data_IF_974335912442
#
_entry.id   IF_974335912442
#
_cell.length_a   1.000
_cell.length_b   1.000
_cell.length_c   1.000
_cell.angle_alpha   90.00
_cell.angle_beta   90.00
_cell.angle_gamma   90.00
#
_symmetry.space_group_name_H-M   'P 1'
#
loop_
_entity.id
_entity.type
_entity.pdbx_description
1 polymer ?
#
# COMPACT_ATOMS: atom_id res chain seq x y z
N UNK A 1 -11.12 12.98 -18.10
CA UNK A 1 -10.54 13.28 -16.47
C UNK A 1 -11.81 12.55 -15.96
N UNK A 2 -12.09 11.29 -14.83
CA UNK A 2 -12.70 11.15 -14.01
C UNK A 2 -12.34 11.18 -12.70
N UNK A 3 -12.81 12.02 -11.76
CA UNK A 3 -12.06 12.56 -10.84
C UNK A 3 -11.79 11.20 -9.64
N UNK A 4 -10.76 10.89 -9.33
CA UNK A 4 -10.18 9.73 -8.69
C UNK A 4 -10.98 9.83 -7.53
N UNK A 5 -11.81 10.75 -7.15
CA UNK A 5 -12.67 10.88 -6.05
C UNK A 5 -13.62 10.34 -5.73
N UNK A 6 -13.93 9.23 -6.58
CA UNK A 6 -15.19 8.41 -7.17
C UNK A 6 -14.70 7.04 -6.28
N UNK A 7 -13.82 6.55 -5.52
CA UNK A 7 -13.57 5.69 -4.43
C UNK A 7 -14.45 5.14 -3.67
N UNK A 8 -15.58 6.14 -3.44
CA UNK A 8 -16.35 5.95 -2.20
C UNK A 8 -17.80 4.91 -3.39
N UNK A 9 -17.14 4.04 -3.85
CA UNK A 9 -18.28 3.24 -4.52
C UNK A 9 -18.53 2.20 -3.29
N UNK A 10 -19.50 2.26 -2.22
CA UNK A 10 -19.68 1.73 -1.01
C UNK A 10 -18.87 0.85 -0.07
N UNK A 11 -17.60 0.87 -0.15
CA UNK A 11 -16.77 0.67 1.08
C UNK A 11 -18.14 1.82 2.27
N UNK A 12 -18.78 1.38 2.94
CA UNK A 12 -19.47 2.06 4.19
C UNK A 12 -18.28 3.11 4.60
N UNK A 13 -18.22 3.95 4.31
CA UNK A 13 -17.79 5.26 4.72
C UNK A 13 -18.47 5.26 5.93
N UNK A 14 -18.30 4.66 6.62
CA UNK A 14 -19.18 4.81 8.34
C UNK A 14 -17.80 6.02 8.24
N UNK A 15 -18.59 7.29 8.68
CA UNK A 15 -17.78 8.80 8.90
C UNK A 15 -16.86 8.15 9.78
N UNK A 16 -15.60 7.92 9.31
CA UNK A 16 -14.62 7.52 10.43
C UNK A 16 -13.79 8.95 10.60
N UNK A 17 -14.57 9.81 10.97
CA UNK A 17 -13.29 11.07 11.89
C UNK A 17 -12.51 10.23 12.64
N UNK A 18 -11.51 10.43 12.19
CA UNK A 18 -10.37 9.80 13.11
C UNK A 18 -10.48 10.18 14.73
N UNK A 19 -10.72 9.06 15.25
CA UNK A 19 -11.64 9.04 16.38
C UNK A 19 -10.10 9.01 17.86
N UNK A 20 -9.39 9.99 17.10
CA UNK A 20 -7.98 10.65 17.96
C UNK A 20 -8.59 11.63 18.53
N UNK A 21 -9.09 11.33 19.94
CA UNK A 21 -8.79 12.93 20.98
C UNK A 21 -7.56 14.00 21.25
N UNK A 22 -8.24 15.00 20.66
CA UNK A 22 -7.63 15.78 20.85
C UNK A 22 -6.85 16.31 22.58
N UNK A 23 -5.39 16.40 22.56
CA UNK A 23 -4.85 16.96 23.91
C UNK A 23 -5.30 18.72 24.33
N UNK A 24 -5.59 18.88 25.51
CA UNK A 24 -5.63 20.05 25.47
C UNK A 24 -4.33 20.58 25.83
N UNK A 25 -3.40 21.10 25.28
CA UNK A 25 -2.49 21.97 25.70
C UNK A 25 -1.13 20.88 25.70
N UNK A 26 -0.07 21.35 24.73
CA UNK A 26 1.59 21.74 24.65
C UNK A 26 2.43 21.31 23.74
N UNK A 27 2.59 19.86 23.66
CA UNK A 27 3.91 19.41 22.82
C UNK A 27 3.36 18.63 21.35
N UNK A 28 3.75 19.19 20.30
CA UNK A 28 3.57 18.67 19.00
C UNK A 28 4.25 17.21 19.39
N UNK A 29 3.23 16.74 18.43
CA UNK A 29 3.58 15.23 18.11
C UNK A 29 4.63 14.52 17.68
N UNK A 30 5.31 15.25 17.24
CA UNK A 30 7.11 14.90 17.28
C UNK A 30 7.51 14.78 18.26
N UNK A 31 7.38 15.89 19.33
CA UNK A 31 7.96 15.95 20.90
C UNK A 31 7.66 14.45 21.08
N UNK A 32 7.13 13.94 20.91
CA UNK A 32 6.49 12.67 22.01
C UNK A 32 6.94 11.18 21.44
N UNK A 33 7.66 11.70 20.30
CA UNK A 33 8.11 10.17 19.87
C UNK A 33 8.91 9.41 20.35
N UNK A 34 9.88 10.14 21.69
CA UNK A 34 10.50 9.61 22.41
C UNK A 34 10.22 8.09 23.39
N UNK A 35 8.97 8.92 23.57
CA UNK A 35 7.53 7.92 24.25
C UNK A 35 6.74 6.98 23.88
N UNK A 36 6.47 7.39 22.47
CA UNK A 36 5.33 6.83 21.85
C UNK A 36 6.22 6.72 20.33
N UNK A 37 7.35 5.26 20.17
CA UNK A 37 7.82 5.47 19.05
C UNK A 37 7.21 5.32 17.75
N UNK A 38 7.82 5.47 16.87
CA UNK A 38 6.89 5.63 15.36
C UNK A 38 7.38 4.56 14.14
N UNK A 39 6.66 4.42 13.36
CA UNK A 39 7.14 3.62 12.23
C UNK A 39 6.87 4.22 11.07
N UNK A 40 7.74 4.32 9.93
CA UNK A 40 7.62 4.71 8.85
C UNK A 40 6.60 3.47 7.81
N UNK A 41 4.96 4.23 7.32
CA UNK A 41 4.83 3.44 5.82
C UNK A 41 4.64 4.02 4.61
N UNK A 42 5.10 3.34 3.41
CA UNK A 42 5.42 3.74 2.42
C UNK A 42 4.51 2.95 1.46
N UNK A 43 3.39 3.74 0.84
CA UNK A 43 2.09 3.24 0.12
C UNK A 43 2.59 2.53 -1.35
N UNK A 44 1.62 1.87 -2.08
CA UNK A 44 2.11 1.41 -3.49
C UNK A 44 1.55 2.29 -4.53
N UNK A 45 0.45 1.67 -5.57
CA UNK A 45 0.38 1.90 -6.70
C UNK A 45 -1.18 2.40 -6.01
N UNK A 46 -1.76 2.83 -6.88
CA UNK A 46 -3.25 3.49 -6.98
C UNK A 46 -3.30 4.93 -6.04
N UNK A 47 -2.57 5.44 -5.84
CA UNK A 47 -2.42 6.82 -5.23
C UNK A 47 -1.97 8.00 -6.45
N UNK A 48 -2.67 9.24 -5.84
CA UNK A 48 -2.30 10.33 -6.54
C UNK A 48 -0.82 10.88 -6.03
N UNK A 49 0.15 10.27 -6.67
CA UNK A 49 1.94 10.49 -6.43
C UNK A 49 2.18 12.09 -7.17
N UNK A 50 1.72 12.48 -8.60
CA UNK A 50 2.20 13.50 -8.81
C UNK A 50 1.47 14.52 -8.30
N UNK A 51 0.23 15.14 -7.43
CA UNK A 51 0.05 15.71 -6.75
C UNK A 51 0.81 15.87 -5.47
N UNK A 52 1.00 14.85 -4.91
CA UNK A 52 1.83 14.50 -3.43
C UNK A 52 2.98 15.17 -3.89
N UNK A 53 3.79 14.53 -4.94
CA UNK A 53 4.88 15.34 -5.44
C UNK A 53 4.94 16.77 -5.53
N UNK A 54 4.14 17.43 -5.89
CA UNK A 54 3.68 18.82 -6.18
C UNK A 54 3.83 19.60 -5.21
N UNK A 55 3.17 19.35 -3.94
CA UNK A 55 3.04 19.48 -2.31
C UNK A 55 4.33 19.92 -2.15
N UNK A 56 5.16 18.35 -2.17
CA UNK A 56 6.04 18.50 -1.20
C UNK A 56 7.29 19.36 -2.28
N UNK A 57 7.53 19.58 -3.54
CA UNK A 57 8.02 20.47 -4.23
C UNK A 57 7.54 22.24 -3.92
N UNK A 58 6.53 22.34 -3.72
CA UNK A 58 6.09 23.61 -3.45
C UNK A 58 7.05 23.81 -1.87
N UNK A 59 7.03 22.70 -1.12
CA UNK A 59 7.21 22.96 0.08
C UNK A 59 8.56 22.99 0.63
N UNK A 60 9.65 22.87 -0.92
CA UNK A 60 11.03 23.13 -0.84
C UNK A 60 11.94 21.77 -1.47
N UNK A 61 11.32 20.86 -1.15
CA UNK A 61 11.79 19.12 -1.04
C UNK A 61 12.58 19.05 -2.82
N UNK A 62 12.28 19.99 -3.78
CA UNK A 62 13.26 19.87 -4.99
C UNK A 62 14.46 19.67 -5.00
N UNK A 63 15.14 20.70 -3.97
CA UNK A 63 16.77 20.96 -3.47
C UNK A 63 17.30 19.54 -3.46
N UNK A 64 16.62 18.69 -2.49
CA UNK A 64 16.73 17.48 -2.52
C UNK A 64 16.91 16.39 -3.23
N UNK A 65 15.67 16.13 -3.99
CA UNK A 65 14.95 15.30 -4.47
C UNK A 65 15.57 15.48 -6.34
N UNK A 66 15.87 16.55 -6.83
CA UNK A 66 16.07 17.08 -8.06
C UNK A 66 17.71 16.06 -8.29
N UNK A 67 18.60 16.83 -7.70
CA UNK A 67 20.26 15.45 -8.02
C UNK A 67 19.56 13.78 -7.77
N UNK A 68 18.66 13.67 -6.86
CA UNK A 68 18.97 11.90 -7.08
C UNK A 68 18.32 11.40 -8.15
N UNK A 69 17.19 12.29 -8.86
CA UNK A 69 16.77 11.86 -10.03
C UNK A 69 17.79 12.84 -11.21
N UNK A 70 18.91 13.56 -11.23
CA UNK A 70 19.51 13.87 -12.25
C UNK A 70 20.62 12.64 -11.92
N UNK A 71 20.87 11.76 -11.34
CA UNK A 71 22.03 10.97 -10.53
C UNK A 71 21.57 9.34 -11.51
N UNK A 72 20.17 9.42 -10.86
CA UNK A 72 19.46 7.95 -11.34
C UNK A 72 19.47 7.94 -12.60
N UNK A 73 19.26 8.96 -13.38
CA UNK A 73 19.03 8.82 -14.62
C UNK A 73 20.33 8.56 -15.54
N UNK A 74 21.60 9.35 -14.62
CA UNK A 74 22.76 8.75 -15.49
C UNK A 74 23.26 7.61 -14.92
N UNK A 75 22.68 6.98 -14.20
CA UNK A 75 22.98 5.42 -13.81
C UNK A 75 22.61 4.39 -14.44
N UNK A 76 21.01 5.05 -14.91
CA UNK A 76 20.67 3.60 -16.24
C UNK A 76 20.69 4.62 -17.84
N UNK A 77 21.51 5.76 -17.95
CA UNK A 77 22.23 5.73 -19.52
C UNK A 77 22.56 5.06 -20.08
N UNK A 78 22.75 3.73 -19.61
CA UNK A 78 23.95 2.66 -21.07
C UNK A 78 22.52 2.03 -21.04
N UNK A 79 21.49 1.78 -20.91
CA UNK A 79 20.34 1.00 -21.17
C UNK A 79 19.04 1.38 -21.41
N UNK A 80 19.43 2.83 -21.31
CA UNK A 80 17.87 3.61 -21.87
C UNK A 80 17.09 3.75 -22.62
N UNK A 81 17.29 3.15 -23.92
CA UNK A 81 17.65 3.09 -25.49
C UNK A 81 16.39 1.70 -25.22
N UNK A 82 17.04 0.64 -24.14
CA UNK A 82 16.20 -0.50 -23.88
C UNK A 82 14.64 -0.10 -23.24
N UNK A 83 14.93 0.69 -22.91
CA UNK A 83 13.38 1.23 -22.01
C UNK A 83 12.76 1.72 -22.59
N UNK A 84 13.07 2.22 -23.84
CA UNK A 84 12.53 3.57 -24.60
C UNK A 84 11.06 3.21 -24.80
N UNK A 85 11.21 1.91 -24.97
CA UNK A 85 9.82 1.18 -25.99
C UNK A 85 8.32 0.94 -24.53
N UNK A 86 9.18 1.57 -23.71
CA UNK A 86 7.86 0.81 -22.27
C UNK A 86 7.25 2.58 -21.20
N UNK A 87 7.84 3.59 -22.21
CA UNK A 87 6.93 5.28 -21.55
C UNK A 87 7.49 5.72 -22.75
N UNK A 88 6.62 7.25 -23.17
CA UNK A 88 6.35 7.97 -24.00
C UNK A 88 7.12 9.10 -23.91
N UNK A 89 7.93 9.42 -22.59
CA UNK A 89 8.42 10.58 -22.59
C UNK A 89 9.40 10.31 -21.35
N UNK A 90 10.59 11.30 -21.28
CA UNK A 90 11.69 11.10 -20.52
C UNK A 90 11.06 11.04 -18.96
N UNK A 91 11.95 10.70 -18.21
CA UNK A 91 11.71 10.52 -16.58
C UNK A 91 12.29 11.91 -15.98
N UNK A 92 11.10 13.12 -16.01
CA UNK A 92 11.50 14.42 -15.49
C UNK A 92 10.36 14.74 -14.09
N UNK A 93 10.34 14.26 -13.33
CA UNK A 93 9.14 14.07 -12.35
C UNK A 93 9.16 15.53 -11.58
N UNK A 94 10.29 16.16 -11.39
CA UNK A 94 10.52 17.61 -10.83
C UNK A 94 10.19 18.50 -11.82
N UNK A 95 10.38 18.26 -13.16
CA UNK A 95 10.02 19.23 -14.14
C UNK A 95 8.39 19.20 -14.12
N UNK A 96 7.76 17.93 -14.29
CA UNK A 96 6.30 17.92 -13.86
C UNK A 96 5.83 18.54 -12.75
N UNK A 97 6.47 18.19 -11.70
CA UNK A 97 6.30 18.93 -10.14
C UNK A 97 5.86 20.34 -10.14
N UNK A 98 7.03 20.85 -11.21
CA UNK A 98 7.02 22.31 -11.40
C UNK A 98 6.24 23.14 -12.09
N UNK A 99 5.41 22.16 -12.69
CA UNK A 99 4.53 22.85 -13.85
C UNK A 99 5.49 23.06 -14.80
N UNK A 100 6.39 23.36 -15.36
CA UNK A 100 7.83 23.35 -15.93
C UNK A 100 7.58 22.71 -17.37
N UNK A 101 6.44 21.42 -17.47
CA UNK A 101 6.63 20.96 -18.55
C UNK A 101 5.23 20.13 -18.20
N UNK A 102 4.31 20.66 -20.06
CA UNK A 102 2.98 20.45 -19.60
C UNK A 102 3.01 18.42 -19.67
N UNK A 103 1.89 17.84 -18.76
CA UNK A 103 1.86 16.52 -18.97
C UNK A 103 1.15 15.72 -19.83
N UNK A 104 1.25 15.22 -21.05
CA UNK A 104 0.96 14.83 -21.95
C UNK A 104 0.87 12.97 -22.22
N UNK A 105 1.37 13.05 -20.56
CA UNK A 105 1.33 10.80 -20.60
C UNK A 105 0.08 10.58 -19.46
N UNK A 106 0.04 9.43 -19.48
CA UNK A 106 -0.90 8.83 -18.58
C UNK A 106 0.01 8.46 -17.53
N UNK A 107 -0.11 9.34 -15.92
CA UNK A 107 1.19 9.62 -15.01
C UNK A 107 0.47 7.84 -14.05
N UNK A 108 -0.17 7.46 -14.42
CA UNK A 108 -0.36 5.68 -13.91
C UNK A 108 0.08 4.51 -14.84
N UNK A 109 0.66 4.77 -16.04
CA UNK A 109 1.78 3.82 -16.43
C UNK A 109 2.81 3.61 -15.40
N UNK A 110 2.63 2.05 -15.37
CA UNK A 110 3.85 1.62 -14.35
C UNK A 110 5.83 2.16 -14.40
N UNK A 111 5.94 2.12 -15.77
CA UNK A 111 6.90 2.73 -16.08
C UNK A 111 7.06 4.05 -16.09
N UNK A 112 6.25 4.56 -15.14
CA UNK A 112 6.69 6.08 -14.29
C UNK A 112 6.10 6.00 -13.41
N UNK A 113 4.74 5.38 -13.17
CA UNK A 113 4.42 5.31 -11.91
C UNK A 113 5.24 5.05 -10.57
N UNK A 114 5.70 3.70 -11.31
CA UNK A 114 6.62 3.34 -10.41
C UNK A 114 7.92 4.00 -9.55
N UNK A 115 8.72 4.29 -10.76
CA UNK A 115 9.67 5.38 -9.67
C UNK A 115 9.34 7.11 -9.82
N UNK A 116 8.15 7.34 -10.01
CA UNK A 116 7.40 8.91 -9.37
C UNK A 116 6.76 8.50 -8.47
N UNK A 117 6.06 7.41 -7.91
CA UNK A 117 5.59 7.10 -6.31
C UNK A 117 6.93 7.26 -5.34
N UNK A 118 8.19 6.42 -5.47
CA UNK A 118 9.06 6.52 -5.13
C UNK A 118 9.86 8.09 -4.90
N UNK A 119 9.97 8.73 -5.99
CA UNK A 119 10.37 10.12 -5.52
C UNK A 119 9.66 11.32 -4.66
N UNK A 120 8.13 10.88 -5.05
CA UNK A 120 7.08 11.34 -4.20
C UNK A 120 7.11 10.91 -3.09
N UNK A 121 7.54 10.02 -2.63
CA UNK A 121 7.91 9.78 -0.77
C UNK A 121 9.35 10.26 -0.54
N UNK A 122 10.12 10.55 -1.54
CA UNK A 122 11.71 10.77 -0.42
C UNK A 122 11.47 12.39 -0.51
N UNK A 123 10.77 12.77 -1.59
CA UNK A 123 10.14 14.28 -1.58
C UNK A 123 9.62 14.82 0.21
N UNK A 124 8.06 13.99 -0.06
CA UNK A 124 7.46 13.97 1.28
C UNK A 124 8.55 13.71 2.76
N UNK A 125 9.60 12.80 2.27
CA UNK A 125 10.35 12.27 3.98
C UNK A 125 11.44 13.59 3.94
N UNK A 126 11.91 14.12 2.71
CA UNK A 126 12.51 15.78 2.91
C UNK A 126 12.33 16.88 3.58
N UNK A 127 10.51 17.09 3.66
CA UNK A 127 9.64 18.05 3.74
C UNK A 127 9.50 17.78 5.16
N UNK A 128 9.44 16.39 5.61
CA UNK A 128 9.20 16.25 7.54
C UNK A 128 10.32 16.37 8.37
N UNK A 129 11.66 16.24 7.39
CA UNK A 129 12.73 16.34 8.21
C UNK A 129 13.24 18.10 8.36
N UNK A 130 12.64 18.59 7.23
CA UNK A 130 13.06 19.87 7.22
C UNK A 130 11.82 20.81 8.55
N UNK A 131 11.17 19.61 9.14
CA UNK A 131 10.20 20.59 9.73
C UNK A 131 10.70 19.95 11.35
N UNK A 132 11.58 19.08 11.25
CA UNK A 132 12.24 18.33 12.72
C UNK A 132 11.62 17.05 12.75
N UNK A 133 11.43 16.16 12.04
CA UNK A 133 11.04 14.92 12.17
C UNK A 133 12.23 14.07 12.14
N UNK A 134 13.03 13.33 13.02
CA UNK A 134 14.13 12.55 13.15
C UNK A 134 13.84 11.16 12.15
N UNK A 135 13.59 10.70 10.87
CA UNK A 135 13.36 9.61 10.06
C UNK A 135 14.31 8.56 10.75
N UNK A 136 15.23 8.67 11.25
CA UNK A 136 16.20 7.77 11.71
C UNK A 136 16.07 7.27 12.94
N UNK A 137 14.77 8.21 13.55
CA UNK A 137 14.67 7.42 14.92
C UNK A 137 13.37 6.38 14.95
N UNK A 138 12.65 6.35 13.70
CA UNK A 138 11.88 4.66 13.03
C UNK A 138 12.27 3.74 13.94
N UNK A 139 11.27 3.48 14.61
CA UNK A 139 11.69 1.86 15.40
C UNK A 139 11.63 0.44 13.69
N UNK A 140 11.46 1.21 13.09
CA UNK A 140 11.01 0.15 11.92
C UNK A 140 10.82 0.66 10.67
N UNK A 141 10.75 0.91 9.14
CA UNK A 141 10.06 0.89 8.46
C UNK A 141 9.24 -0.39 7.62
N UNK A 142 7.60 -0.10 7.27
CA UNK A 142 7.08 -1.10 5.91
C UNK A 142 6.53 -0.68 5.01
N UNK A 143 6.41 -1.13 3.86
CA UNK A 143 6.18 -1.18 2.36
C UNK A 143 4.88 -1.88 1.75
N UNK A 144 3.93 -1.45 1.27
CA UNK A 144 2.86 -1.97 0.62
C UNK A 144 2.93 -1.85 -0.58
N UNK A 145 3.19 -2.85 -0.93
CA UNK A 145 3.48 -3.60 -2.43
C UNK A 145 4.82 -2.66 -3.32
N UNK A 146 4.61 -1.83 -3.67
CA UNK A 146 5.98 -0.71 -4.64
C UNK A 146 6.07 0.23 -3.54
N UNK A 147 5.71 0.27 -1.98
CA UNK A 147 6.38 0.82 -1.11
C UNK A 147 7.48 0.58 -0.68
N UNK A 148 7.73 -0.76 -0.93
CA UNK A 148 8.92 -1.82 -0.47
C UNK A 148 10.43 -0.45 -1.07
N UNK A 149 9.82 0.34 -1.86
CA UNK A 149 11.64 1.18 -2.17
C UNK A 149 11.53 1.99 -1.33
N UNK A 150 10.59 2.52 -0.62
CA UNK A 150 10.71 3.15 0.72
C UNK A 150 11.72 2.94 1.54
N UNK A 151 11.47 1.58 2.03
CA UNK A 151 11.89 1.02 2.66
C UNK A 151 13.10 0.99 2.56
N UNK A 152 13.94 0.78 1.57
CA UNK A 152 15.20 -0.23 0.89
C UNK A 152 15.87 1.50 0.65
N UNK A 153 15.25 2.44 0.65
CA UNK A 153 16.26 4.06 0.70
C UNK A 153 16.14 4.27 2.01
N UNK A 154 15.21 4.18 2.96
CA UNK A 154 15.76 4.45 4.59
C UNK A 154 16.57 3.32 5.10
N UNK A 155 16.75 2.34 4.55
CA UNK A 155 18.02 1.26 5.35
C UNK A 155 19.16 1.94 4.77
N UNK A 156 19.58 2.74 3.57
CA UNK A 156 20.92 2.77 3.29
C UNK A 156 20.10 4.42 2.03
N UNK A 157 20.61 5.72 2.97
CA UNK A 157 19.88 7.12 2.42
C UNK A 157 21.02 7.45 1.27
N UNK A 158 22.35 6.83 1.28
CA UNK A 158 23.16 7.14 0.27
C UNK A 158 23.54 6.01 -1.13
N UNK A 159 21.97 5.08 -0.97
CA UNK A 159 21.72 4.74 -2.12
C UNK A 159 20.57 5.05 -2.79
N UNK A 160 19.96 5.92 -2.44
CA UNK A 160 18.41 6.45 -2.60
C UNK A 160 18.25 6.51 -4.44
N UNK A 161 19.62 7.06 -5.16
CA UNK A 161 19.50 7.34 -6.28
C UNK A 161 19.35 5.80 -7.39
N UNK A 162 20.33 5.13 -6.45
CA UNK A 162 20.39 3.76 -7.12
C UNK A 162 19.31 2.97 -6.79
N UNK A 163 18.76 2.64 -5.97
CA UNK A 163 17.09 2.46 -6.01
C UNK A 163 16.05 3.05 -6.52
N UNK A 164 16.47 4.45 -7.17
CA UNK A 164 15.43 5.21 -8.18
C UNK A 164 15.49 4.82 -9.58
N UNK A 165 17.24 4.89 -9.89
CA UNK A 165 17.62 4.00 -11.30
C UNK A 165 17.06 2.90 -11.12
N UNK A 166 16.94 1.76 -10.47
CA UNK A 166 16.29 0.22 -10.36
C UNK A 166 14.66 0.17 -10.34
N UNK A 167 14.11 1.44 -9.53
CA UNK A 167 12.26 1.49 -9.58
C UNK A 167 12.23 2.02 -10.95
N UNK A 168 13.33 2.58 -12.24
CA UNK A 168 12.77 2.81 -13.40
C UNK A 168 12.65 1.96 -14.50
N UNK A 169 13.83 1.16 -13.90
CA UNK A 169 14.13 -0.31 -14.41
C UNK A 169 12.94 -1.49 -14.13
N UNK A 170 12.36 -1.38 -12.90
CA UNK A 170 11.31 -2.07 -12.47
C UNK A 170 10.22 -1.37 -13.46
N UNK A 171 10.04 -0.50 -13.63
CA UNK A 171 8.57 0.27 -13.94
C UNK A 171 8.59 -0.49 -15.29
N UNK A 172 9.81 -0.35 -16.14
CA UNK A 172 9.67 -0.61 -17.50
C UNK A 172 9.57 -2.06 -18.11
N UNK A 173 10.33 -2.73 -16.91
CA UNK A 173 10.37 -4.68 -17.44
C UNK A 173 8.79 -5.12 -16.56
N UNK A 174 8.20 -4.53 -15.67
CA UNK A 174 6.89 -4.88 -15.54
C UNK A 174 5.80 -4.51 -16.67
N UNK A 175 6.07 -3.26 -17.09
CA UNK A 175 5.25 -2.84 -18.55
C UNK A 175 5.38 -3.66 -19.78
N UNK A 176 6.31 -4.54 -19.72
CA UNK A 176 6.73 -4.98 -20.50
C UNK A 176 6.39 -6.49 -20.97
N UNK A 177 6.54 -7.03 -19.18
CA UNK A 177 5.80 -8.50 -19.41
C UNK A 177 4.85 -8.43 -18.82
N UNK A 178 4.09 -7.37 -18.46
CA UNK A 178 2.45 -7.54 -18.54
C UNK A 178 1.78 -7.57 -19.31
N UNK A 179 2.54 -7.20 -20.95
CA UNK A 179 1.81 -7.28 -22.17
C UNK A 179 1.78 -8.48 -22.57
N UNK A 180 3.25 -8.96 -22.51
CA UNK A 180 3.60 -10.44 -22.58
C UNK A 180 2.47 -11.65 -22.31
N UNK A 181 2.13 -11.28 -20.74
CA UNK A 181 1.66 -12.68 -19.95
C UNK A 181 -0.05 -11.78 -20.47
N UNK A 182 -0.73 -11.24 -20.23
CA UNK A 182 -1.97 -10.40 -20.72
C UNK A 182 -2.19 -10.06 -18.96
N UNK A 183 -1.44 -9.71 -18.48
CA UNK A 183 -1.63 -9.13 -16.94
C UNK A 183 -1.37 -7.80 -17.05
N UNK A 184 -2.36 -7.07 -17.98
CA UNK A 184 -2.24 -5.48 -18.40
C UNK A 184 -4.38 -5.00 -18.29
N UNK A 185 -4.67 -4.11 -18.03
CA UNK A 185 -5.79 -3.49 -18.33
C UNK A 185 -6.41 -3.70 -19.42
N UNK A 186 -7.66 -4.15 -19.11
CA UNK A 186 -8.55 -3.96 -20.93
C UNK A 186 -9.62 -3.44 -20.29
N UNK A 187 -9.94 -2.26 -21.14
CA UNK A 187 -10.90 -1.26 -20.88
C UNK A 187 -11.47 -0.51 -19.04
N UNK A 188 -11.96 -1.10 -18.82
CA UNK A 188 -12.65 -1.11 -17.28
C UNK A 188 -12.53 -2.32 -16.35
N UNK A 189 -11.65 -3.35 -17.14
CA UNK A 189 -10.96 -4.30 -16.22
C UNK A 189 -9.68 -4.62 -15.99
N UNK A 190 -9.41 -4.61 -14.94
CA UNK A 190 -8.16 -4.54 -13.90
C UNK A 190 -7.39 -5.45 -14.26
N UNK A 191 -6.05 -5.99 -13.93
CA UNK A 191 -5.51 -6.99 -14.12
C UNK A 191 -5.45 -7.61 -12.07
N UNK A 192 -5.96 -6.55 -11.16
CA UNK A 192 -5.94 -6.30 -9.78
C UNK A 192 -7.12 -5.84 -9.33
N UNK A 193 -7.91 -6.90 -8.11
CA UNK A 193 -9.22 -6.68 -7.99
C UNK A 193 -9.12 -6.93 -6.02
N UNK A 194 -9.04 -5.82 -5.89
CA UNK A 194 -9.86 -6.24 -4.24
C UNK A 194 -11.24 -6.57 -3.92
N UNK A 195 -10.87 -7.60 -2.98
CA UNK A 195 -11.91 -8.44 -2.47
C UNK A 195 -12.06 -8.50 -1.15
N UNK A 196 -13.45 -8.09 -0.47
CA UNK A 196 -13.29 -7.79 0.67
C UNK A 196 -14.25 -9.31 1.96
N UNK A 197 -14.58 -9.28 2.69
CA UNK A 197 -15.59 -10.04 3.28
C UNK A 197 -15.41 -11.50 2.97
N UNK A 198 -14.44 -11.57 2.52
CA UNK A 198 -14.14 -13.27 2.33
C UNK A 198 -13.05 -13.84 3.15
N UNK A 199 -12.46 -15.13 3.27
CA UNK A 199 -11.52 -15.96 3.74
C UNK A 199 -10.33 -16.15 2.63
N UNK A 200 -9.24 -16.07 2.76
CA UNK A 200 -8.28 -16.77 1.90
C UNK A 200 -8.87 -18.11 1.39
N UNK A 201 -9.14 -19.20 2.23
CA UNK A 201 -9.79 -20.29 1.65
C UNK A 201 -10.81 -20.43 0.77
N UNK A 202 -11.72 -19.58 0.89
CA UNK A 202 -12.85 -19.14 0.05
C UNK A 202 -12.52 -18.62 -1.29
N UNK A 203 -11.47 -17.85 -1.38
CA UNK A 203 -10.68 -17.29 -2.64
C UNK A 203 -9.68 -18.18 -3.19
N UNK A 204 -9.47 -18.66 -2.46
CA UNK A 204 -8.32 -20.15 -3.34
C UNK A 204 -9.08 -21.20 -3.80
N UNK A 205 -10.26 -21.92 -3.16
CA UNK A 205 -11.67 -22.48 -3.47
C UNK A 205 -12.44 -21.89 -5.07
N UNK A 206 -12.27 -20.33 -4.92
CA UNK A 206 -12.90 -19.86 -6.21
C UNK A 206 -11.68 -19.88 -7.08
N UNK A 207 -10.95 -19.90 -7.44
CA UNK A 207 -9.78 -19.50 -8.06
C UNK A 207 -9.36 -21.10 -8.76
N UNK A 208 -8.90 -21.73 -7.76
CA UNK A 208 -8.96 -23.47 -8.08
C UNK A 208 -10.10 -24.16 -9.02
N UNK A 209 -11.43 -23.58 -8.79
CA UNK A 209 -12.60 -24.12 -9.42
C UNK A 209 -12.98 -23.46 -10.14
N UNK A 210 -12.44 -21.93 -10.38
CA UNK A 210 -12.92 -21.33 -12.11
C UNK A 210 -11.14 -21.44 -13.36
N UNK A 211 -10.68 -21.92 -12.43
CA UNK A 211 -9.06 -21.71 -13.02
C UNK A 211 -8.28 -22.73 -13.31
N UNK A 212 -8.30 -23.71 -12.06
CA UNK A 212 -7.16 -24.68 -12.00
C UNK A 212 -6.63 -25.60 -12.38
N UNK A 213 -7.36 -25.29 -14.28
CA UNK A 213 -7.03 -26.52 -15.57
C UNK A 213 -5.45 -25.62 -15.78
N UNK A 214 -5.46 -24.05 -15.75
CA UNK A 214 -4.32 -22.73 -15.83
C UNK A 214 -2.81 -23.61 -15.22
N UNK A 215 -1.22 -23.48 -16.56
CA UNK A 215 -0.64 -23.29 -15.62
C UNK A 215 -0.62 -22.47 -14.28
N UNK A 216 0.57 -23.13 -13.74
CA UNK A 216 0.81 -22.28 -12.19
C UNK A 216 1.29 -20.90 -12.93
N UNK A 217 2.05 -20.96 -13.57
CA UNK A 217 2.93 -19.45 -14.37
C UNK A 217 2.29 -18.54 -14.49
N UNK A 218 1.16 -18.61 -15.00
CA UNK A 218 0.07 -18.12 -15.26
C UNK A 218 -1.97 -17.64 -14.41
N UNK A 219 -1.75 -18.67 -13.77
CA UNK A 219 -2.54 -19.20 -12.87
C UNK A 219 -3.46 -17.49 -11.84
N UNK A 220 -4.30 -17.35 -12.09
CA UNK A 220 -4.76 -16.04 -11.15
C UNK A 220 -4.39 -16.58 -9.81
N UNK A 221 -3.99 -15.42 -8.71
CA UNK A 221 -3.23 -15.55 -7.18
C UNK A 221 -3.88 -15.06 -6.27
N UNK A 222 -3.14 -15.20 -4.97
CA UNK A 222 -3.78 -13.63 -4.24
C UNK A 222 -2.18 -12.96 -3.87
N UNK A 223 -2.27 -12.09 -4.56
CA UNK A 223 -1.02 -11.27 -4.42
C UNK A 223 -0.89 -10.33 -3.46
N UNK A 224 -1.86 -9.64 -2.51
CA UNK A 224 -1.82 -9.37 -0.94
C UNK A 224 -2.68 -9.63 -0.14
N UNK A 225 -2.88 -9.35 1.01
CA UNK A 225 -3.62 -9.70 1.85
C UNK A 225 -3.72 -8.51 2.84
N UNK A 226 -4.56 -7.55 2.49
CA UNK A 226 -4.55 -6.15 2.61
C UNK A 226 -5.44 -5.95 4.37
N UNK A 227 -6.24 -6.72 4.42
CA UNK A 227 -6.51 -6.79 6.07
C UNK A 227 -7.17 -8.29 6.22
N UNK A 228 -7.84 -8.34 7.65
CA UNK A 228 -8.41 -10.32 7.92
C UNK A 228 -8.97 -10.65 6.94
N UNK A 229 -10.01 -10.06 5.69
CA UNK A 229 -10.80 -10.60 5.46
C UNK A 229 -11.14 -9.62 4.13
N UNK A 230 -9.74 -8.75 3.59
CA UNK A 230 -9.46 -8.37 2.57
C UNK A 230 -8.52 -8.88 1.63
N UNK A 231 -8.63 -9.36 0.43
CA UNK A 231 -7.41 -9.62 -0.44
C UNK A 231 -7.06 -8.85 -1.40
N UNK A 232 -6.18 -9.24 -2.42
CA UNK A 232 -6.19 -8.97 -4.11
C UNK A 232 -5.79 -10.09 -4.64
N UNK A 233 -6.80 -9.82 -5.57
CA UNK A 233 -6.29 -11.07 -7.14
C UNK A 233 -5.92 -10.84 -7.69
N UNK A 234 -4.78 -11.34 -8.39
CA UNK A 234 -3.87 -10.89 -9.82
C UNK A 234 -3.92 -12.02 -10.39
N UNK A 235 -4.40 -11.62 -11.39
CA UNK A 235 -4.28 -12.46 -12.94
C UNK A 235 -4.54 -11.62 -14.08
N UNK A 236 -4.81 -12.22 -15.39
CA UNK A 236 -5.29 -11.71 -16.44
C UNK A 236 -6.76 -11.24 -16.53
N UNK A 237 -7.26 -10.18 -17.20
CA UNK A 237 -8.97 -9.75 -16.60
C UNK A 237 -9.86 -10.92 -16.87
N UNK A 238 -9.78 -11.48 -17.85
CA UNK A 238 -10.72 -12.54 -18.15
C UNK A 238 -10.60 -14.06 -17.43
N UNK A 239 -9.42 -14.09 -16.80
CA UNK A 239 -9.43 -15.51 -16.02
C UNK A 239 -10.09 -14.60 -14.18
N UNK A 240 -9.64 -13.28 -13.83
CA UNK A 240 -10.24 -12.86 -13.03
C UNK A 240 -11.60 -12.85 -13.35
N UNK A 241 -12.21 -12.19 -14.34
CA UNK A 241 -13.95 -12.45 -14.80
C UNK A 241 -14.58 -13.55 -13.68
N UNK A 242 -13.92 -14.77 -14.78
CA UNK A 242 -13.96 -16.11 -14.25
C UNK A 242 -14.28 -16.36 -12.79
N UNK A 243 -13.62 -15.88 -11.90
CA UNK A 243 -13.39 -15.81 -10.37
C UNK A 243 -14.71 -15.45 -9.55
N UNK A 244 -14.61 -14.03 -10.04
CA UNK A 244 -15.75 -12.90 -9.81
C UNK A 244 -17.03 -13.14 -9.98
N UNK A 245 -17.34 -13.97 -11.38
CA UNK A 245 -18.46 -14.44 -11.59
C UNK A 245 -19.10 -15.50 -10.41
N UNK A 246 -17.93 -16.70 -10.69
CA UNK A 246 -18.51 -17.64 -9.42
C UNK A 246 -18.35 -17.15 -8.36
N UNK A 247 -18.06 -16.39 -7.58
CA UNK A 247 -18.12 -15.13 -6.30
C UNK A 247 -19.53 -14.85 -6.06
N UNK A 248 -20.27 -13.96 -7.36
CA UNK A 248 -21.52 -13.48 -7.48
C UNK A 248 -22.40 -14.49 -7.23
N UNK A 249 -22.53 -15.75 -8.06
CA UNK A 249 -22.92 -16.74 -8.04
C UNK A 249 -23.38 -17.35 -6.78
N UNK A 250 -22.23 -17.47 -5.92
CA UNK A 250 -22.14 -18.16 -4.66
C UNK A 250 -22.69 -17.47 -3.84
N UNK A 251 -22.57 -15.70 -3.58
CA UNK A 251 -22.74 -14.89 -2.92
C UNK A 251 -24.94 -14.99 -3.39
N UNK A 252 -25.39 -14.92 -4.52
CA UNK A 252 -26.73 -15.11 -4.87
C UNK A 252 -27.34 -15.79 -4.09
N UNK A 253 -26.69 -17.31 -4.19
CA UNK A 253 -27.39 -18.58 -3.71
C UNK A 253 -27.38 -18.50 -2.26
N UNK A 254 -26.63 -17.91 -1.44
CA UNK A 254 -26.55 -18.54 -0.02
C UNK A 254 -26.82 -17.08 0.22
N UNK A 255 -27.45 -15.79 -0.35
CA UNK A 255 -28.66 -14.95 0.50
C UNK A 255 -30.48 -15.32 -0.24
N UNK A 256 -29.84 -16.35 -1.11
CA UNK A 256 -31.41 -16.80 -0.97
C UNK A 256 -31.65 -17.86 0.19
N UNK A 257 -30.35 -18.80 0.39
CA UNK A 257 -30.47 -19.73 1.48
C UNK A 257 -31.03 -19.25 2.74
N UNK A 258 -30.80 -18.44 3.13
CA UNK A 258 -30.38 -16.91 4.42
C UNK A 258 -32.24 -16.49 4.14
N UNK A 259 -32.73 -16.22 3.49
CA UNK A 259 -34.05 -15.59 2.97
C UNK A 259 -35.21 -16.86 3.52
N UNK A 260 -34.61 -18.19 2.76
CA UNK A 260 -35.48 -19.48 2.73
C UNK A 260 -35.08 -20.07 3.76
N UNK A 261 -34.32 -19.65 5.10
CA UNK A 261 -34.39 -19.93 6.65
C UNK A 261 -33.78 -21.23 6.37
N UNK A 262 -32.95 -21.59 5.56
CA UNK A 262 -32.20 -22.71 5.10
C UNK A 262 -30.98 -22.74 5.76
N UNK A 263 -30.49 -21.66 6.19
CA UNK A 263 -29.61 -21.43 7.00
C UNK A 263 -29.46 -19.98 8.08
N UNK A 264 -28.86 -20.04 9.32
CA UNK A 264 -28.82 -18.38 9.99
C UNK A 264 -27.72 -17.76 9.59
N UNK A 265 -27.54 -16.74 9.82
CA UNK A 265 -26.88 -15.68 9.84
C UNK A 265 -26.33 -14.82 9.18
N UNK A 266 -25.61 -14.08 8.47
CA UNK A 266 -25.87 -13.00 7.62
C UNK A 266 -25.00 -13.90 5.76
N UNK A 267 -25.94 -13.30 5.11
CA UNK A 267 -25.25 -13.90 3.58
C UNK A 267 -23.96 -13.82 3.76
N UNK A 268 -23.62 -14.43 2.74
CA UNK A 268 -21.86 -14.21 2.42
C UNK A 268 -22.09 -13.29 1.31
N UNK A 269 -21.56 -11.94 1.14
CA UNK A 269 -21.18 -10.57 0.02
C UNK A 269 -20.19 -10.47 0.32
N UNK A 270 -19.48 -10.91 -0.94
CA UNK A 270 -18.27 -10.58 -1.05
C UNK A 270 -17.69 -8.89 -1.70
N UNK A 271 -17.19 -8.02 -1.31
CA UNK A 271 -17.28 -6.64 -1.84
C UNK A 271 -16.03 -6.35 -2.41
N UNK A 272 -16.23 -6.21 -4.14
CA UNK A 272 -15.65 -6.47 -5.08
C UNK A 272 -15.16 -5.45 -5.64
N UNK A 273 -13.73 -4.96 -5.94
CA UNK A 273 -13.39 -3.49 -6.34
C UNK A 273 -12.34 -3.47 -7.08
N UNK A 274 -12.71 -3.38 -8.66
CA UNK A 274 -11.27 -3.40 -9.59
C UNK A 274 -10.47 -2.24 -9.03
N UNK A 275 -9.12 -2.81 -9.02
CA UNK A 275 -7.86 -1.67 -8.56
C UNK A 275 -7.51 -0.65 -9.60
N UNK A 276 -7.25 0.59 -9.40
CA UNK A 276 -6.97 1.51 -11.00
C UNK A 276 -5.28 1.50 -11.05
N UNK A 277 -4.90 0.16 -11.84
CA UNK A 277 -3.90 -0.37 -11.73
C UNK A 277 -3.34 -1.26 -13.06
N UNK A 278 -2.88 -0.59 -14.17
CA UNK A 278 -2.35 -0.82 -15.42
C UNK A 278 -2.27 -2.13 -15.68
N UNK A 279 -1.30 -2.91 -14.66
CA UNK A 279 -0.45 -4.35 -14.78
C UNK A 279 -0.42 -4.43 -13.55
N UNK A 280 -0.46 -6.04 -13.82
CA UNK A 280 -0.33 -7.03 -12.38
C UNK A 280 0.78 -7.31 -11.65
N UNK A 281 1.04 -6.66 -10.50
CA UNK A 281 2.20 -7.56 -9.94
C UNK A 281 1.85 -8.27 -8.53
N UNK A 282 3.11 -8.68 -8.58
CA UNK A 282 3.00 -9.77 -7.02
C UNK A 282 2.18 -10.98 -7.82
N UNK A 283 2.82 -11.33 -8.86
CA UNK A 283 2.54 -12.45 -9.72
C UNK A 283 3.29 -13.39 -10.16
N UNK A 284 3.70 -14.57 -10.06
CA UNK A 284 4.66 -15.59 -10.80
C UNK A 284 4.99 -15.35 -11.98
N UNK A 285 4.02 -15.00 -12.90
CA UNK A 285 4.52 -14.45 -14.31
C UNK A 285 5.28 -13.21 -14.27
N UNK A 286 5.58 -12.54 -13.67
CA UNK A 286 6.33 -11.34 -13.42
C UNK A 286 8.03 -12.26 -13.27
N UNK A 287 8.19 -13.38 -12.78
CA UNK A 287 9.51 -14.13 -12.61
C UNK A 287 10.69 -13.51 -14.12
N UNK A 288 10.26 -13.48 -15.31
CA UNK A 288 11.79 -13.17 -16.23
C UNK A 288 11.50 -11.50 -16.36
N UNK A 289 10.46 -10.59 -15.88
CA UNK A 289 10.64 -9.53 -15.74
C UNK A 289 12.15 -9.04 -14.78
N UNK A 290 12.10 -9.87 -13.57
CA UNK A 290 12.83 -9.87 -12.37
C UNK A 290 14.50 -10.14 -13.04
N UNK A 291 14.28 -10.99 -13.76
CA UNK A 291 15.75 -11.36 -15.00
C UNK A 291 16.03 -10.64 -15.65
N UNK A 292 15.02 -9.78 -16.50
CA UNK A 292 15.46 -8.94 -17.40
C UNK A 292 16.11 -7.28 -16.36
N UNK A 293 15.33 -6.82 -15.41
CA UNK A 293 15.75 -5.73 -14.50
C UNK A 293 17.22 -5.93 -13.87
N UNK A 294 17.77 -7.21 -13.42
CA UNK A 294 18.94 -8.04 -13.52
C UNK A 294 19.57 -7.80 -14.45
N UNK A 295 19.72 -8.27 -15.73
CA UNK A 295 20.64 -8.33 -17.54
C UNK A 295 20.54 -6.15 -17.33
N UNK A 296 19.78 -5.57 -17.41
CA UNK A 296 19.63 -3.97 -17.92
C UNK A 296 20.64 -3.53 -16.41
N UNK A 297 20.45 -4.10 -15.30
CA UNK A 297 21.04 -3.52 -14.03
C UNK A 297 22.47 -3.80 -14.05
N UNK A 298 23.09 -4.79 -14.59
CA UNK A 298 24.03 -5.41 -15.08
C UNK A 298 24.68 -4.67 -16.05
N UNK A 299 24.01 -4.45 -17.65
CA UNK A 299 24.78 -3.17 -18.56
C UNK A 299 25.23 -1.56 -17.41
N UNK A 300 24.37 -1.72 -16.52
CA UNK A 300 24.28 -0.16 -15.91
C UNK A 300 25.08 0.05 -15.26
N UNK A 301 25.66 -1.23 -14.75
CA UNK A 301 27.01 -1.18 -13.65
C UNK A 301 26.40 -0.87 -12.50
N UNK A 302 24.76 -1.35 -11.91
CA UNK A 302 24.30 -1.47 -10.45
C UNK A 302 24.24 -2.92 -9.70
N UNK A 303 24.11 -2.30 -8.58
CA UNK A 303 24.30 -4.05 -8.03
C UNK A 303 23.21 -4.83 -8.25
N UNK A 304 23.41 -5.79 -8.59
CA UNK A 304 22.73 -6.96 -9.36
C UNK A 304 21.88 -7.41 -8.00
N UNK A 305 22.53 -7.71 -6.84
CA UNK A 305 21.76 -8.54 -5.96
C UNK A 305 20.77 -7.61 -4.96
N UNK A 306 21.07 -6.25 -5.08
CA UNK A 306 19.55 -5.37 -5.29
C UNK A 306 18.88 -5.18 -6.23
N UNK A 307 19.39 -5.32 -7.63
CA UNK A 307 18.20 -5.29 -8.52
C UNK A 307 17.17 -6.83 -8.02
N UNK A 308 17.95 -8.03 -8.38
CA UNK A 308 17.14 -8.93 -7.88
C UNK A 308 16.45 -8.86 -6.78
N UNK A 309 16.93 -8.29 -5.40
CA UNK A 309 16.02 -8.29 -4.65
C UNK A 309 14.70 -7.40 -4.26
N UNK A 310 15.14 -6.15 -4.72
CA UNK A 310 14.08 -4.79 -5.61
C UNK A 310 12.89 -5.31 -6.54
N UNK A 311 13.35 -6.19 -7.45
CA UNK A 311 12.63 -6.47 -8.43
C UNK A 311 11.67 -7.31 -7.99
N UNK A 312 11.95 -8.47 -7.51
CA UNK A 312 11.21 -9.66 -7.17
C UNK A 312 10.06 -9.16 -5.78
N UNK A 313 11.03 -8.35 -4.93
CA UNK A 313 9.88 -7.78 -4.21
C UNK A 313 8.68 -6.91 -4.42
N UNK A 314 8.94 -6.66 -5.38
CA UNK A 314 8.04 -5.29 -6.09
C UNK A 314 6.93 -6.30 -7.22
N UNK A 315 7.66 -6.81 -7.74
CA UNK A 315 6.86 -7.63 -9.24
C UNK A 315 6.41 -9.25 -8.64
N UNK A 316 6.98 -10.12 -7.46
CA UNK A 316 6.59 -11.38 -7.63
C UNK A 316 6.41 -11.78 -5.91
N UNK A 317 6.94 -11.07 -5.17
CA UNK A 317 5.98 -11.34 -3.67
C UNK A 317 5.28 -11.20 -3.35
N UNK A 318 4.16 -11.95 -2.78
CA UNK A 318 2.99 -11.65 -2.07
C UNK A 318 3.18 -10.60 -1.13
N UNK A 319 2.28 -10.11 -1.09
CA UNK A 319 2.36 -8.57 0.08
C UNK A 319 1.31 -9.21 0.96
N UNK A 320 1.63 -9.55 2.52
CA UNK A 320 0.67 -9.72 4.07
C UNK A 320 1.09 -8.63 4.95
N UNK A 321 0.13 -7.17 4.45
CA UNK A 321 0.08 -6.59 5.14
C UNK A 321 -0.46 -5.96 6.43
N UNK A 322 -1.63 -7.92 6.82
CA UNK A 322 -1.70 -7.59 8.28
C UNK A 322 -0.67 -8.19 8.93
N UNK A 323 0.25 -8.79 8.39
CA UNK A 323 1.36 -9.45 9.27
C UNK A 323 2.72 -8.15 9.86
N UNK A 324 2.95 -7.21 8.54
CA UNK A 324 3.67 -6.23 8.28
C UNK A 324 3.62 -5.46 9.68
N UNK A 325 1.92 -4.75 9.92
CA UNK A 325 1.39 -3.66 10.05
C UNK A 325 1.67 -4.34 12.05
N UNK A 326 1.29 -5.51 12.10
CA UNK A 326 1.43 -6.15 13.25
C UNK A 326 2.67 -6.42 14.06
N UNK A 327 4.01 -6.71 13.08
CA UNK A 327 5.86 -6.74 13.44
C UNK A 327 5.92 -5.41 14.04
N UNK A 328 5.78 -4.18 12.89
CA UNK A 328 5.82 -2.90 13.75
C UNK A 328 5.74 -2.59 15.35
N UNK A 329 3.77 -2.78 15.09
CA UNK A 329 3.52 -2.81 16.40
C UNK A 329 4.35 -3.48 17.82
N UNK A 330 4.50 -5.25 17.32
CA UNK A 330 5.24 -6.08 17.85
C UNK A 330 6.64 -5.17 18.37
N UNK A 331 7.37 -4.87 17.35
CA UNK A 331 8.74 -3.89 17.54
C UNK A 331 8.35 -2.40 18.08
N UNK A 332 7.12 -2.12 19.04
CA UNK A 332 7.11 -1.11 19.55
C UNK A 332 6.89 0.00 18.95
N UNK A 333 6.40 -0.20 17.72
CA UNK A 333 6.02 1.23 17.35
C UNK A 333 4.15 1.30 17.60
N UNK A 334 3.98 3.09 17.96
CA UNK A 334 2.87 3.35 18.39
C UNK A 334 2.03 4.38 17.51
N UNK A 335 2.79 5.08 16.90
CA UNK A 335 2.40 5.48 15.32
C UNK A 335 2.76 5.45 14.16
N UNK A 336 2.42 4.73 12.98
CA UNK A 336 2.38 4.50 12.00
C UNK A 336 2.15 5.60 10.84
N UNK A 337 2.80 6.30 10.14
CA UNK A 337 3.13 7.79 9.56
C UNK A 337 3.31 7.07 8.48
N UNK A 338 2.27 7.07 7.38
CA UNK A 338 2.06 7.09 6.23
C UNK A 338 2.46 8.06 5.16
N UNK A 339 3.52 7.40 4.46
CA UNK A 339 4.69 9.01 3.98
C UNK A 339 3.90 8.61 2.34
N UNK A 340 2.61 8.28 2.20
CA UNK A 340 2.09 8.33 0.79
C UNK A 340 2.48 7.64 -0.26
N UNK A 341 2.03 8.29 -1.46
CA UNK A 341 1.36 8.99 -1.78
C UNK A 341 0.07 9.05 -1.06
N UNK A 342 -0.29 10.61 -1.25
CA UNK A 342 -2.03 10.66 -0.93
C UNK A 342 -2.27 10.13 0.77
N UNK A 343 -3.33 9.35 1.09
CA UNK A 343 -3.65 8.94 2.26
C UNK A 343 -3.43 7.52 2.19
N UNK A 344 -2.67 6.71 1.24
CA UNK A 344 -2.09 5.80 1.10
C UNK A 344 -2.61 4.76 1.42
N UNK A 345 -1.78 3.62 2.76
CA UNK A 345 -2.62 2.52 3.11
C UNK A 345 -3.39 2.85 4.81
N UNK A 346 -3.19 4.40 4.89
CA UNK A 346 -3.66 4.81 6.51
C UNK A 346 -5.13 3.85 6.57
N UNK A 347 -5.73 3.76 6.07
CA UNK A 347 -6.82 3.26 6.05
C UNK A 347 -7.00 1.38 6.13
N UNK A 348 -6.44 1.26 5.20
CA UNK A 348 -6.15 -0.51 5.56
C UNK A 348 -5.57 -0.15 7.26
N UNK A 349 -4.30 0.46 7.65
CA UNK A 349 -4.12 0.18 8.47
C UNK A 349 -4.26 0.19 9.90
N UNK A 350 -5.51 1.41 9.97
CA UNK A 350 -6.49 1.39 11.22
C UNK A 350 -7.65 0.08 11.25
N UNK A 351 -7.57 -0.60 10.40
CA UNK A 351 -8.21 -1.46 10.43
C UNK A 351 -7.99 -2.89 10.98
N UNK A 352 -6.22 -3.18 10.75
CA UNK A 352 -5.28 -3.67 11.33
C UNK A 352 -5.22 -3.44 12.95
N UNK A 353 -5.00 -1.85 13.23
CA UNK A 353 -4.77 -1.36 13.75
C UNK A 353 -6.08 -1.51 15.27
N UNK A 354 -7.17 -1.68 14.87
CA UNK A 354 -8.24 -1.50 15.72
C UNK A 354 -7.88 -2.31 16.97
N UNK A 355 -7.71 -1.91 18.34
CA UNK A 355 -7.67 -2.01 19.72
C UNK A 355 -6.03 -2.35 20.11
N UNK A 356 -5.24 -2.03 19.41
CA UNK A 356 -3.73 -2.07 19.58
C UNK A 356 -3.12 -1.32 20.28
N UNK A 357 -4.47 0.08 21.14
CA UNK A 357 -3.32 1.39 20.99
C UNK A 357 -2.11 1.79 20.33
N UNK A 358 -2.12 1.30 18.82
CA UNK A 358 -1.48 1.66 18.21
C UNK A 358 -2.32 2.75 17.43
N UNK A 359 -2.02 3.55 16.13
CA UNK A 359 -2.18 4.44 15.06
C UNK A 359 -1.40 5.14 14.15
N UNK A 360 -2.22 5.57 13.20
CA UNK A 360 -1.77 5.54 12.02
C UNK A 360 -2.03 7.16 11.42
N UNK A 361 -1.04 7.67 11.17
CA UNK A 361 -1.51 8.96 10.23
C UNK A 361 -0.90 9.11 8.80
N UNK A 362 -1.37 9.93 7.87
CA UNK A 362 -1.39 9.83 6.32
C UNK A 362 -0.81 11.53 6.79
N UNK A 363 0.93 11.41 6.39
CA UNK A 363 1.70 12.38 6.49
C UNK A 363 2.10 13.23 5.58
N UNK A 364 1.70 12.58 3.99
CA UNK A 364 1.66 13.00 3.31
C UNK A 364 1.40 14.72 2.63
N UNK A 365 0.04 14.88 2.87
CA UNK A 365 -0.64 16.25 3.02
C UNK A 365 -0.28 16.82 4.29
N UNK A 366 -0.53 18.47 3.51
CA UNK A 366 -0.59 19.25 5.02
C UNK A 366 -1.23 19.12 6.04
N UNK A 367 -2.09 18.97 6.00
CA UNK A 367 -3.22 17.99 6.45
C UNK A 367 -3.07 17.23 8.10
N UNK A 368 -2.00 15.73 7.78
CA UNK A 368 -1.56 15.20 8.02
C UNK A 368 -0.18 15.33 8.73
N UNK A 369 0.80 16.24 8.22
CA UNK A 369 1.83 17.20 8.72
C UNK A 369 1.16 17.97 9.74
N UNK A 370 0.73 18.39 9.77
CA UNK A 370 -0.23 19.63 10.97
C UNK A 370 -0.71 18.91 12.33
N UNK A 371 -0.84 17.29 12.16
CA UNK A 371 -1.33 16.39 13.39
C UNK A 371 0.17 16.15 14.37
N UNK A 372 1.50 16.46 13.05
CA UNK A 372 2.83 16.50 13.54
C UNK A 372 3.74 17.89 14.57
N UNK A 373 3.28 18.57 13.70
CA UNK A 373 4.39 19.56 13.92
C UNK A 373 3.47 20.52 14.91
N UNK A 374 1.74 20.87 14.46
CA UNK A 374 1.09 22.01 15.40
C UNK A 374 0.49 21.20 16.93
N UNK A 375 0.87 21.73 17.67
CA UNK A 375 0.76 21.78 19.37
C UNK A 375 -0.85 21.40 19.56
N UNK A 376 -1.42 22.36 18.78
CA UNK A 376 -2.81 22.59 18.99
C UNK A 376 -4.06 21.23 18.13
N UNK A 377 -3.35 20.48 17.14
CA UNK A 377 -3.96 19.85 16.29
C UNK A 377 -3.01 18.16 17.02
N UNK A 378 -2.25 18.21 17.95
CA UNK A 378 -1.50 16.88 18.20
C UNK A 378 -2.51 15.72 18.91
N UNK A 379 -2.66 14.93 18.00
CA UNK A 379 -3.77 13.49 18.59
C UNK A 379 -3.28 12.84 19.52
N UNK A 380 -3.98 12.32 20.41
CA UNK A 380 -3.94 10.97 20.97
C UNK A 380 -4.26 9.72 20.39
N UNK A 381 -3.09 9.08 21.52
CA UNK A 381 -3.19 7.15 21.28
C UNK A 381 -4.46 7.08 21.55
N UNK A 382 -5.16 5.83 20.50
CA UNK A 382 -6.67 5.35 21.03
C UNK A 382 -6.21 4.05 22.33
N UNK A 383 -6.96 3.94 22.79
CA UNK A 383 -6.91 3.29 24.40
C UNK A 383 -7.16 1.43 23.94
N UNK A 384 -5.93 0.90 23.87
CA UNK A 384 -6.12 -0.46 23.39
C UNK A 384 -7.29 -1.28 23.99
N UNK A 385 -7.85 -2.27 23.83
CA UNK A 385 -8.77 -2.80 23.97
C UNK A 385 -8.66 -3.75 25.63
N UNK A 386 -7.38 -3.98 25.90
CA UNK A 386 -7.12 -4.59 26.89
C UNK A 386 -7.50 -3.75 28.22
N UNK A 387 -7.49 -2.23 27.55
CA UNK A 387 -8.19 -1.43 29.50
C UNK A 387 -9.47 -1.07 29.51
N UNK A 388 -9.91 -1.74 28.33
CA UNK A 388 -11.67 -1.61 28.38
C UNK A 388 -12.22 -2.75 29.43
N UNK A 389 -11.12 -4.10 29.40
CA UNK A 389 -11.75 -5.52 29.56
C UNK A 389 -12.41 -5.72 31.16
N UNK A 390 -11.66 -4.53 32.12
CA UNK A 390 -12.08 -4.49 33.37
C UNK A 390 -13.47 -3.84 33.78
N UNK A 391 -14.00 -2.68 32.62
CA UNK A 391 -15.22 -1.83 32.70
C UNK A 391 -16.08 -2.98 32.10
N UNK A 392 -15.55 -4.01 30.85
CA UNK A 392 -16.77 -5.09 30.74
C UNK A 392 -16.80 -6.53 31.47
N UNK A 393 -16.20 -6.88 31.86
CA UNK A 393 -16.57 -7.66 33.16
C UNK A 393 -17.78 -6.98 34.32
N UNK A 394 -17.37 -5.48 34.89
CA UNK A 394 -18.61 -5.28 35.66
C UNK A 394 -19.86 -5.01 35.28
N UNK A 395 -20.47 -5.16 33.49
CA UNK A 395 -21.51 -4.63 32.83
C UNK A 395 -22.21 -5.84 33.24
N UNK A 396 -23.44 -5.78 33.26
CA UNK A 396 -24.94 -6.81 33.39
C UNK A 396 -24.24 -7.57 32.19
N UNK A 397 -24.11 -6.99 31.16
CA UNK A 397 -23.84 -7.84 29.86
C UNK A 397 -22.13 -8.35 29.70
N UNK A 398 -21.68 -7.93 30.88
CA UNK A 398 -20.01 -8.50 30.90
C UNK A 398 -19.62 -9.69 30.69
N UNK A 399 -20.35 -11.13 30.93
CA UNK A 399 -19.73 -11.95 30.55
C UNK A 399 -20.16 -12.17 28.86
N UNK A 400 -21.20 -11.94 28.00
CA UNK A 400 -21.56 -11.71 26.77
C UNK A 400 -20.29 -11.41 26.15
N UNK A 401 -19.69 -9.82 26.26
CA UNK A 401 -19.22 -9.35 25.82
C UNK A 401 -17.58 -10.01 26.12
N UNK A 402 -17.09 -10.35 27.44
CA UNK A 402 -16.09 -10.91 27.30
C UNK A 402 -16.18 -12.31 26.33
N UNK A 403 -16.72 -12.96 26.33
CA UNK A 403 -17.04 -14.19 25.22
C UNK A 403 -16.83 -13.38 24.08
N UNK A 404 -17.39 -12.33 23.38
CA UNK A 404 -17.53 -11.93 21.90
C UNK A 404 -15.46 -11.27 22.06
N UNK A 405 -15.72 -10.84 23.10
CA UNK A 405 -13.76 -10.45 22.86
C UNK A 405 -13.13 -11.23 22.65
N UNK A 406 -13.03 -12.03 23.42
CA UNK A 406 -12.23 -13.77 23.40
C UNK A 406 -12.49 -13.96 21.88
N UNK A 407 -13.79 -14.21 21.42
CA UNK A 407 -14.04 -14.41 19.75
C UNK A 407 -13.38 -13.94 19.10
N UNK A 408 -13.43 -12.57 19.04
CA UNK A 408 -12.81 -11.67 18.07
C UNK A 408 -11.15 -11.65 18.40
N UNK A 409 -10.48 -11.33 19.41
CA UNK A 409 -9.19 -11.22 19.81
C UNK A 409 -8.52 -12.58 19.53
N UNK A 410 -8.95 -13.36 20.40
CA UNK A 410 -8.18 -14.57 20.23
C UNK A 410 -7.60 -14.90 21.74
N UNK A 411 -7.76 -13.55 22.74
CA UNK A 411 -7.47 -13.47 23.73
C UNK A 411 -8.47 -13.15 24.89
N UNK A 412 -8.38 -14.41 26.17
CA UNK A 412 -8.95 -14.11 27.23
C UNK A 412 -8.61 -13.00 28.12
N UNK A 413 -9.99 -12.27 28.36
CA UNK A 413 -10.06 -11.31 29.30
C UNK A 413 -8.94 -11.57 30.68
N UNK A 414 -7.99 -10.86 30.73
CA UNK A 414 -7.50 -11.17 32.40
C UNK A 414 -8.67 -10.44 33.12
N UNK A 415 -9.01 -11.44 33.98
CA UNK A 415 -9.76 -10.87 35.90
C UNK A 415 -8.19 -10.48 36.46
N UNK A 416 -8.97 -9.14 37.24
CA UNK A 416 -7.52 -8.56 37.76
C UNK A 416 -7.11 -9.42 39.54
#
# INVERSE_FOLDING_TARGET
>A
MKNITDYSGDFLVTDHSINVGLRAGSDRLVARFAQEPFALVFSGQGFDWLTTLKTAVNQGASRTVAPLVEQANELIAPVVDQIAGTRTVGFDPIGWASDAKEISFDAAQAAISVPGIFVSQLAVLDVLESQGLDVDAAVTSLGHSQGILGVFACQDLTRAAEVLALAQLVGAAVTRQARVTGLVAQGDAGPMVAIGNITRKQLQQAIDTACGDLDESIRPTIGLRNARTTYVLVGRPEDNRKILDLLRHQAAKDAKAVENKLRGGAPFNPNIAPLDVQVGFHHPAMIPAVDQVVLWATEAGLNQELAREVATKVMVTPVDWVEQVRDAVAAGARWLLDVGPDTGVTFLTEEILAGSGAATLPVANPDGQALLFDADQAPELPRPYSDYAPTLADSPRGPRLATKFTELTGRTPTTP
#
